data_IF_669035612344
#
_entry.id   IF_669035612344
#
_cell.length_a   1.000
_cell.length_b   1.000
_cell.length_c   1.000
_cell.angle_alpha   90.00
_cell.angle_beta   90.00
_cell.angle_gamma   90.00
#
_symmetry.space_group_name_H-M   'P 1'
#
loop_
_entity.id
_entity.type
_entity.pdbx_description
1 polymer ?
#
# COMPACT_ATOMS: atom_id res chain seq x y z
N UNK A 1 -48.17 -17.59 -154.23
CA UNK A 1 -47.40 -16.83 -152.92
C UNK A 1 -47.95 -16.58 -151.83
N UNK A 2 -46.84 -16.77 -151.08
CA UNK A 2 -46.54 -17.12 -149.93
C UNK A 2 -46.48 -15.72 -148.73
N UNK A 3 -47.55 -15.16 -148.00
CA UNK A 3 -47.60 -13.98 -147.21
C UNK A 3 -46.77 -13.94 -146.12
N UNK A 4 -45.73 -13.28 -145.93
CA UNK A 4 -45.08 -13.41 -145.01
C UNK A 4 -45.49 -12.43 -143.87
N UNK A 5 -46.02 -13.10 -142.67
CA UNK A 5 -46.82 -11.98 -141.69
C UNK A 5 -46.09 -12.05 -140.62
N UNK A 6 -45.34 -10.87 -140.40
CA UNK A 6 -44.72 -10.63 -139.01
C UNK A 6 -45.34 -10.32 -138.11
N UNK A 7 -45.56 -10.77 -136.92
CA UNK A 7 -46.68 -10.43 -135.45
C UNK A 7 -46.16 -9.49 -135.00
N UNK A 8 -46.24 -8.14 -134.40
CA UNK A 8 -45.71 -7.25 -133.69
C UNK A 8 -46.02 -7.49 -132.08
N UNK A 9 -45.09 -7.57 -131.42
CA UNK A 9 -45.72 -7.79 -129.73
C UNK A 9 -45.67 -6.47 -129.14
N UNK A 10 -46.69 -6.12 -128.90
CA UNK A 10 -47.11 -5.15 -128.23
C UNK A 10 -46.73 -5.12 -126.72
N UNK A 11 -45.99 -4.33 -126.12
CA UNK A 11 -45.97 -4.30 -124.73
C UNK A 11 -46.56 -3.18 -123.82
N UNK A 12 -47.24 -3.22 -122.89
CA UNK A 12 -48.03 -2.36 -122.63
C UNK A 12 -47.12 -1.69 -121.30
N UNK A 13 -47.08 -0.48 -121.26
CA UNK A 13 -46.28 -0.07 -119.62
C UNK A 13 -47.09 0.78 -118.54
N UNK A 14 -47.29 0.75 -117.63
CA UNK A 14 -48.30 1.13 -116.92
C UNK A 14 -47.24 2.06 -116.02
N UNK A 15 -47.81 3.12 -116.26
CA UNK A 15 -47.10 4.05 -115.57
C UNK A 15 -47.98 4.96 -114.15
N UNK A 16 -47.56 4.45 -113.23
CA UNK A 16 -48.75 5.24 -112.01
C UNK A 16 -48.57 6.88 -111.87
N UNK A 17 -49.84 7.77 -111.56
CA UNK A 17 -49.16 8.76 -111.69
C UNK A 17 -49.37 8.98 -110.12
N UNK A 18 -48.18 9.09 -109.50
CA UNK A 18 -48.03 9.22 -108.05
C UNK A 18 -48.25 11.22 -108.06
N UNK A 19 -48.74 11.39 -107.22
CA UNK A 19 -48.84 13.43 -107.05
C UNK A 19 -47.56 13.36 -106.43
N UNK A 20 -46.75 14.00 -106.72
CA UNK A 20 -44.95 14.43 -106.46
C UNK A 20 -45.60 15.45 -105.22
N UNK A 21 -46.82 16.19 -105.34
CA UNK A 21 -47.34 17.27 -104.01
C UNK A 21 -47.76 15.84 -102.73
N UNK A 22 -48.01 14.73 -102.61
CA UNK A 22 -48.12 14.32 -101.68
C UNK A 22 -47.37 13.48 -101.39
N UNK A 23 -46.32 13.41 -101.90
CA UNK A 23 -44.87 12.75 -101.36
C UNK A 23 -44.32 13.27 -100.70
N UNK A 24 -44.25 15.03 -101.30
CA UNK A 24 -43.59 16.20 -100.21
C UNK A 24 -44.33 16.68 -99.27
N UNK A 25 -45.54 16.50 -99.08
CA UNK A 25 -46.03 16.45 -97.89
C UNK A 25 -45.98 15.17 -96.90
N UNK A 26 -45.94 14.32 -97.06
CA UNK A 26 -45.81 12.81 -96.27
C UNK A 26 -44.05 13.08 -95.74
N UNK A 27 -42.94 13.23 -96.84
CA UNK A 27 -41.68 13.75 -96.51
C UNK A 27 -41.89 15.12 -95.16
N UNK A 28 -42.47 15.99 -95.15
CA UNK A 28 -42.78 17.13 -94.45
C UNK A 28 -42.74 16.58 -93.13
N UNK A 29 -43.85 15.97 -93.17
CA UNK A 29 -44.31 15.73 -91.93
C UNK A 29 -43.79 14.83 -91.19
N UNK A 30 -42.84 13.59 -91.90
CA UNK A 30 -41.73 12.86 -91.41
C UNK A 30 -40.54 13.54 -90.82
N UNK A 31 -40.87 14.79 -91.47
CA UNK A 31 -39.29 15.27 -90.75
C UNK A 31 -39.94 16.13 -89.96
N UNK A 32 -40.99 16.55 -89.49
CA UNK A 32 -41.38 16.85 -88.31
C UNK A 32 -41.65 15.93 -87.26
N UNK A 33 -41.84 14.97 -87.67
CA UNK A 33 -42.24 14.10 -86.64
C UNK A 33 -41.04 13.69 -85.57
N UNK A 34 -39.64 13.65 -86.81
CA UNK A 34 -38.29 13.15 -86.82
C UNK A 34 -37.65 14.39 -85.69
N UNK A 35 -37.68 15.41 -85.72
CA UNK A 35 -37.50 16.66 -85.47
C UNK A 35 -37.91 16.88 -83.55
N UNK A 36 -39.76 16.88 -83.61
CA UNK A 36 -40.35 16.47 -82.42
C UNK A 36 -39.83 15.52 -81.57
N UNK A 37 -39.78 14.14 -82.10
CA UNK A 37 -39.16 13.02 -81.50
C UNK A 37 -37.28 13.30 -80.40
N UNK A 38 -36.32 13.95 -81.58
CA UNK A 38 -35.26 14.54 -80.97
C UNK A 38 -35.38 15.80 -79.76
N UNK A 39 -36.45 16.61 -79.60
CA UNK A 39 -36.89 17.29 -78.84
C UNK A 39 -37.33 16.71 -77.65
N UNK A 40 -38.13 15.59 -77.41
CA UNK A 40 -38.81 14.84 -76.48
C UNK A 40 -37.92 13.71 -75.78
N UNK A 41 -37.39 13.28 -76.64
CA UNK A 41 -35.80 12.62 -76.49
C UNK A 41 -35.00 13.18 -75.56
N UNK A 42 -34.12 14.40 -75.70
CA UNK A 42 -33.24 15.12 -75.00
C UNK A 42 -33.96 15.32 -73.62
N UNK A 43 -35.33 15.83 -73.45
CA UNK A 43 -36.05 16.73 -72.35
C UNK A 43 -35.86 15.39 -71.15
N UNK A 44 -36.53 13.82 -71.72
CA UNK A 44 -36.87 13.02 -71.25
C UNK A 44 -35.44 12.51 -70.49
N UNK A 45 -34.35 12.19 -71.65
CA UNK A 45 -32.93 12.07 -70.74
C UNK A 45 -32.40 13.45 -69.57
N UNK A 46 -32.61 14.35 -69.48
CA UNK A 46 -32.63 15.76 -68.70
C UNK A 46 -33.14 15.34 -67.33
N UNK A 47 -34.40 14.61 -67.65
CA UNK A 47 -34.97 14.80 -66.65
C UNK A 47 -34.81 12.98 -65.90
N UNK A 48 -34.85 12.24 -66.01
CA UNK A 48 -33.90 11.35 -65.68
C UNK A 48 -32.69 11.48 -65.01
N UNK A 49 -31.64 12.03 -65.71
CA UNK A 49 -30.62 12.67 -65.22
C UNK A 49 -30.99 13.22 -63.70
N UNK A 50 -31.88 14.56 -63.91
CA UNK A 50 -31.90 15.03 -62.85
C UNK A 50 -32.53 14.40 -61.76
N UNK A 51 -33.48 13.07 -61.94
CA UNK A 51 -34.23 12.70 -60.99
C UNK A 51 -33.04 11.93 -59.94
N UNK A 52 -32.06 11.23 -61.26
CA UNK A 52 -31.37 10.01 -60.80
C UNK A 52 -30.27 10.82 -59.50
N UNK A 53 -29.46 12.39 -60.20
CA UNK A 53 -28.96 13.23 -59.30
C UNK A 53 -29.28 13.39 -58.01
N UNK A 54 -30.72 13.48 -57.90
CA UNK A 54 -31.69 13.82 -56.53
C UNK A 54 -31.90 12.72 -55.64
N UNK A 55 -32.21 11.51 -56.60
CA UNK A 55 -31.98 10.22 -55.78
C UNK A 55 -30.73 9.90 -55.32
N UNK A 56 -29.46 10.05 -55.78
CA UNK A 56 -28.08 9.83 -55.83
C UNK A 56 -27.16 10.93 -54.19
N UNK A 57 -27.97 12.22 -54.26
CA UNK A 57 -27.80 13.10 -53.53
C UNK A 57 -28.45 12.82 -51.92
N UNK A 58 -30.28 12.54 -52.53
CA UNK A 58 -30.55 11.79 -51.36
C UNK A 58 -30.15 10.29 -50.59
N UNK A 59 -29.99 9.69 -51.08
CA UNK A 59 -28.58 8.74 -50.37
C UNK A 59 -27.68 9.10 -50.06
N UNK A 60 -26.86 9.67 -50.50
CA UNK A 60 -25.62 10.31 -49.97
C UNK A 60 -25.92 10.79 -48.47
N UNK A 61 -26.69 11.53 -48.36
CA UNK A 61 -27.52 12.41 -47.40
C UNK A 61 -27.67 11.16 -46.39
N UNK A 62 -28.84 10.49 -46.53
CA UNK A 62 -28.84 9.57 -45.80
C UNK A 62 -27.80 8.66 -45.06
N UNK A 63 -26.71 8.46 -45.77
CA UNK A 63 -25.71 7.52 -45.08
C UNK A 63 -25.03 7.92 -44.04
N UNK A 64 -24.71 9.48 -44.71
CA UNK A 64 -24.08 10.55 -44.15
C UNK A 64 -24.67 10.81 -42.53
N UNK A 65 -25.84 10.92 -42.31
CA UNK A 65 -26.42 10.86 -41.02
C UNK A 65 -26.52 9.64 -40.44
N UNK A 66 -26.41 8.72 -40.58
CA UNK A 66 -26.51 6.78 -40.62
C UNK A 66 -25.05 6.80 -39.74
N UNK A 67 -24.18 7.25 -40.88
CA UNK A 67 -22.41 7.15 -40.19
C UNK A 67 -21.96 7.68 -39.12
N UNK A 68 -22.60 9.21 -39.32
CA UNK A 68 -22.25 10.13 -38.06
C UNK A 68 -23.27 9.57 -36.37
N UNK A 69 -24.41 9.11 -36.61
CA UNK A 69 -25.11 8.49 -35.97
C UNK A 69 -24.62 7.22 -35.18
N UNK A 70 -23.94 6.46 -35.94
CA UNK A 70 -23.14 5.08 -35.37
C UNK A 70 -21.92 6.00 -34.98
N UNK A 71 -21.25 6.77 -35.14
CA UNK A 71 -19.94 7.07 -35.16
C UNK A 71 -19.98 7.86 -33.39
N UNK A 72 -21.13 8.78 -33.25
CA UNK A 72 -21.45 9.61 -31.97
C UNK A 72 -21.87 7.92 -30.98
N UNK A 73 -22.89 7.29 -31.35
CA UNK A 73 -23.21 5.71 -30.69
C UNK A 73 -21.99 5.01 -30.28
N UNK A 74 -20.80 4.68 -31.17
CA UNK A 74 -19.57 4.23 -30.92
C UNK A 74 -18.93 5.04 -29.78
N UNK A 75 -18.56 6.56 -29.79
CA UNK A 75 -17.72 7.26 -28.97
C UNK A 75 -18.66 6.79 -27.89
N UNK A 76 -19.96 6.97 -27.25
CA UNK A 76 -20.75 7.03 -26.26
C UNK A 76 -20.30 5.90 -25.66
N UNK A 77 -20.62 4.43 -26.19
CA UNK A 77 -20.20 3.32 -25.72
C UNK A 77 -18.53 2.99 -25.23
N UNK A 78 -17.79 3.71 -25.37
CA UNK A 78 -16.16 3.78 -24.90
C UNK A 78 -16.34 5.14 -23.98
N UNK A 79 -16.97 5.43 -24.00
CA UNK A 79 -16.92 6.65 -22.73
C UNK A 79 -17.75 5.96 -22.01
N UNK A 80 -18.94 5.52 -21.32
CA UNK A 80 -19.57 4.35 -20.82
C UNK A 80 -18.63 3.25 -20.22
N UNK A 81 -18.05 2.35 -20.99
CA UNK A 81 -17.72 1.37 -20.85
C UNK A 81 -15.96 1.75 -19.84
N UNK A 82 -15.41 3.00 -19.88
CA UNK A 82 -14.64 3.51 -18.94
C UNK A 82 -14.96 4.09 -18.19
N UNK A 83 -15.65 4.65 -18.08
CA UNK A 83 -16.46 5.08 -16.39
C UNK A 83 -16.83 3.52 -15.72
N UNK A 84 -17.42 2.71 -16.22
CA UNK A 84 -17.72 1.58 -15.27
C UNK A 84 -16.40 0.94 -15.01
N UNK A 85 -15.37 1.08 -15.75
CA UNK A 85 -13.78 0.28 -15.54
C UNK A 85 -13.66 1.57 -13.88
N UNK A 86 -13.67 2.42 -14.24
CA UNK A 86 -12.98 3.75 -13.52
C UNK A 86 -13.84 3.49 -11.91
N UNK A 87 -14.58 3.15 -11.91
CA UNK A 87 -15.81 2.81 -10.97
C UNK A 87 -15.49 1.51 -10.33
N UNK A 88 -15.34 0.45 -10.97
CA UNK A 88 -15.02 -1.06 -10.84
C UNK A 88 -13.25 -0.58 -9.90
N UNK A 89 -12.65 -0.05 -10.63
CA UNK A 89 -10.78 0.14 -9.93
C UNK A 89 -11.27 0.64 -8.59
N UNK A 90 -11.97 2.16 -8.16
CA UNK A 90 -12.56 2.85 -7.29
C UNK A 90 -12.86 2.00 -5.91
N UNK A 91 -13.73 1.27 -6.75
CA UNK A 91 -14.20 0.23 -5.50
C UNK A 91 -13.45 -0.97 -5.01
N UNK A 92 -12.82 -1.69 -5.67
CA UNK A 92 -11.31 -2.16 -5.94
C UNK A 92 -10.36 -1.73 -4.92
N UNK A 93 -10.45 -0.50 -5.25
CA UNK A 93 -9.40 0.30 -4.54
C UNK A 93 -9.49 0.70 -3.11
N UNK A 94 -11.06 0.46 -2.92
CA UNK A 94 -11.27 1.27 -1.64
C UNK A 94 -11.65 -0.47 -1.16
N UNK A 95 -12.11 -1.61 -0.84
CA UNK A 95 -11.95 -2.89 -0.54
C UNK A 95 -10.87 -2.97 0.13
N UNK A 96 -9.39 -3.24 -1.20
CA UNK A 96 -8.23 -3.56 -0.49
C UNK A 96 -7.94 -2.46 0.55
N UNK A 97 -7.79 -1.19 0.39
CA UNK A 97 -7.32 -0.16 1.32
C UNK A 97 -8.21 -0.77 2.65
N UNK A 98 -9.32 -1.15 2.98
CA UNK A 98 -10.21 -1.62 3.67
C UNK A 98 -9.36 -2.21 4.76
N UNK A 99 -9.43 -3.53 3.58
CA UNK A 99 -8.68 -4.74 4.08
C UNK A 99 -7.19 -4.84 4.71
N UNK A 100 -6.74 -4.17 3.90
CA UNK A 100 -4.93 -3.39 4.43
C UNK A 100 -5.42 -2.94 5.83
N UNK A 101 -5.96 -1.95 5.94
CA UNK A 101 -6.31 -1.46 7.45
C UNK A 101 -6.80 -1.97 8.63
N UNK A 102 -7.31 -2.97 8.10
CA UNK A 102 -7.91 -3.95 9.18
C UNK A 102 -6.56 -5.02 9.61
N UNK A 103 -5.73 -5.12 8.00
CA UNK A 103 -4.52 -6.39 8.88
C UNK A 103 -3.65 -5.40 9.54
N UNK A 104 -3.62 -4.35 8.74
CA UNK A 104 -2.18 -3.12 9.81
C UNK A 104 -2.98 -3.63 11.64
N UNK A 105 -4.27 -3.27 11.67
CA UNK A 105 -4.87 -2.92 12.95
C UNK A 105 -4.83 -4.39 13.70
N UNK A 106 -4.70 -5.94 12.84
CA UNK A 106 -4.59 -6.43 13.70
C UNK A 106 -3.46 -6.95 13.96
N UNK A 107 -2.41 -7.04 13.15
CA UNK A 107 -0.82 -6.71 13.33
C UNK A 107 0.15 -6.15 14.17
N UNK A 108 -0.85 -4.47 14.77
CA UNK A 108 -0.57 -3.67 15.56
C UNK A 108 -1.34 -4.28 16.70
N UNK A 109 -2.30 -4.82 17.04
CA UNK A 109 -2.73 -5.66 17.84
C UNK A 109 -1.91 -7.16 18.51
N UNK A 110 -1.87 -7.93 17.69
CA UNK A 110 -0.79 -9.09 17.88
C UNK A 110 0.27 -8.69 18.29
N UNK A 111 1.40 -7.73 17.70
CA UNK A 111 2.62 -7.38 18.04
C UNK A 111 2.55 -6.88 19.25
N UNK A 112 1.76 -6.02 19.48
CA UNK A 112 1.04 -5.10 21.36
C UNK A 112 1.22 -6.50 22.09
N UNK A 113 0.16 -7.36 22.00
CA UNK A 113 0.66 -8.77 22.69
C UNK A 113 1.29 -9.66 22.73
N UNK A 114 2.18 -9.92 21.78
CA UNK A 114 2.82 -10.77 21.74
C UNK A 114 4.16 -9.95 22.68
N UNK A 115 4.63 -8.69 22.39
CA UNK A 115 5.76 -8.49 23.31
C UNK A 115 5.35 -7.81 24.51
N UNK A 116 3.77 -7.95 24.95
CA UNK A 116 3.21 -7.84 26.63
C UNK A 116 3.71 -9.18 27.17
N UNK A 117 3.56 -10.07 26.42
CA UNK A 117 3.70 -11.56 26.99
C UNK A 117 4.98 -12.01 27.04
N UNK A 118 6.35 -11.28 25.82
CA UNK A 118 7.63 -11.47 25.95
C UNK A 118 8.16 -10.48 27.27
N UNK A 119 7.86 -9.54 27.61
CA UNK A 119 7.72 -8.95 28.80
C UNK A 119 7.12 -9.82 30.21
N UNK A 120 6.16 -10.11 30.42
CA UNK A 120 6.08 -11.11 31.28
C UNK A 120 6.75 -12.14 31.77
N UNK A 121 7.08 -12.99 29.91
CA UNK A 121 8.00 -14.40 30.85
C UNK A 121 9.56 -13.75 30.83
N UNK A 122 10.04 -12.41 30.23
CA UNK A 122 11.16 -11.83 31.00
C UNK A 122 11.51 -11.78 32.33
N UNK A 123 10.06 -10.97 33.00
CA UNK A 123 10.10 -10.26 34.42
C UNK A 123 10.10 -11.67 34.98
N UNK A 124 9.16 -12.77 34.96
CA UNK A 124 8.33 -14.08 35.83
C UNK A 124 10.05 -14.98 35.76
N UNK A 125 11.16 -14.34 34.46
CA UNK A 125 12.47 -15.23 34.46
C UNK A 125 13.31 -14.85 35.46
N UNK A 126 13.65 -13.43 35.21
CA UNK A 126 14.26 -12.92 36.32
C UNK A 126 13.83 -12.74 37.82
N UNK A 127 12.32 -12.98 37.98
CA UNK A 127 12.20 -13.29 39.52
C UNK A 127 12.64 -14.66 39.75
N UNK A 128 12.36 -15.56 38.75
CA UNK A 128 12.93 -16.72 39.43
C UNK A 128 14.15 -17.24 39.63
N UNK A 129 14.91 -15.70 38.69
CA UNK A 129 16.58 -16.30 39.12
C UNK A 129 17.19 -15.40 40.50
N UNK A 130 16.34 -14.78 41.17
CA UNK A 130 16.14 -13.94 42.40
C UNK A 130 16.75 -14.76 43.57
N UNK A 131 18.14 -15.42 43.61
CA UNK A 131 18.51 -16.03 44.82
C UNK A 131 18.42 -15.04 45.92
N UNK A 132 17.84 -14.87 47.01
CA UNK A 132 17.54 -14.19 48.61
C UNK A 132 16.26 -13.61 48.51
N UNK A 133 15.73 -13.95 47.39
CA UNK A 133 14.13 -13.83 47.68
C UNK A 133 12.97 -15.32 47.73
N UNK A 134 12.58 -15.61 49.48
CA UNK A 134 12.16 -16.35 50.12
C UNK A 134 10.69 -16.72 48.33
N UNK A 135 10.45 -18.02 48.52
CA UNK A 135 9.15 -18.53 47.63
C UNK A 135 8.18 -17.78 47.26
N UNK A 136 7.86 -17.45 48.59
CA UNK A 136 6.55 -16.40 49.28
C UNK A 136 6.60 -15.30 48.51
N UNK A 137 7.55 -14.90 48.37
CA UNK A 137 8.17 -13.10 47.61
C UNK A 137 8.09 -13.31 46.36
N UNK A 138 8.75 -14.20 45.63
CA UNK A 138 8.57 -14.51 44.61
C UNK A 138 7.43 -14.58 43.43
N UNK A 139 6.73 -15.56 44.61
CA UNK A 139 5.19 -15.23 44.05
C UNK A 139 4.41 -14.57 44.39
N UNK A 140 4.47 -13.67 45.31
CA UNK A 140 3.63 -12.15 45.17
C UNK A 140 4.58 -11.06 44.02
N UNK A 141 6.24 -11.25 43.72
CA UNK A 141 6.59 -10.29 42.59
C UNK A 141 6.20 -10.92 41.52
N UNK A 142 5.79 -12.32 41.39
CA UNK A 142 5.43 -12.95 40.43
C UNK A 142 4.39 -12.39 39.81
N UNK A 143 2.98 -12.15 40.75
CA UNK A 143 1.75 -11.82 40.74
C UNK A 143 1.48 -10.39 40.54
N UNK A 144 2.48 -9.59 40.98
CA UNK A 144 2.43 -8.08 40.45
C UNK A 144 2.69 -7.82 38.80
N UNK A 145 3.87 -8.43 38.70
CA UNK A 145 4.43 -8.64 37.19
C UNK A 145 3.38 -9.17 36.17
N UNK A 146 1.95 -10.35 36.48
CA UNK A 146 1.05 -10.69 36.08
C UNK A 146 0.07 -9.69 35.51
N UNK A 147 -0.36 -8.55 37.32
CA UNK A 147 -1.56 -7.62 37.01
C UNK A 147 -1.09 -6.72 36.36
N UNK A 148 0.12 -6.22 36.30
CA UNK A 148 0.27 -5.16 35.23
C UNK A 148 0.41 -5.60 33.71
N UNK A 149 0.72 -6.56 33.37
CA UNK A 149 0.09 -7.13 31.86
C UNK A 149 -0.93 -7.22 31.82
N UNK A 150 -1.97 -7.66 32.54
CA UNK A 150 -3.42 -7.54 32.53
C UNK A 150 -3.79 -6.54 32.51
N UNK A 151 -3.54 -5.66 33.31
CA UNK A 151 -4.34 -4.04 33.61
C UNK A 151 -3.79 -3.48 31.37
N UNK A 152 -2.52 -3.80 31.38
CA UNK A 152 -2.34 -3.55 29.92
C UNK A 152 -2.89 -4.00 28.60
N UNK A 153 -3.29 -5.21 28.85
CA UNK A 153 -4.44 -6.09 27.87
C UNK A 153 -5.60 -5.42 28.25
N UNK A 154 -6.16 -4.81 29.30
CA UNK A 154 -7.47 -4.68 29.38
C UNK A 154 -7.67 -2.79 29.10
N UNK A 155 -6.17 -2.08 28.64
CA UNK A 155 -6.08 -0.85 28.01
C UNK A 155 -6.33 -0.17 29.55
N UNK A 156 -5.84 -0.16 30.62
CA UNK A 156 -6.13 0.58 32.18
C UNK A 156 -5.03 1.53 32.17
N UNK A 157 -3.51 0.54 31.74
CA UNK A 157 -2.78 1.17 31.47
C UNK A 157 -1.63 1.17 30.51
N UNK A 158 -0.82 2.29 30.18
CA UNK A 158 -0.27 2.18 29.06
C UNK A 158 1.21 1.29 29.04
N UNK A 159 1.72 1.07 27.72
CA UNK A 159 2.62 0.74 27.81
C UNK A 159 4.14 0.97 28.15
N UNK A 160 3.83 2.33 28.31
CA UNK A 160 5.11 3.07 28.98
C UNK A 160 4.96 3.04 30.08
N UNK A 161 4.05 2.96 30.57
CA UNK A 161 3.43 3.44 32.12
C UNK A 161 3.85 1.58 32.65
N UNK A 162 3.46 0.62 32.51
CA UNK A 162 3.66 -0.83 32.20
C UNK A 162 5.19 -0.93 33.00
N UNK A 163 5.89 -0.62 31.72
CA UNK A 163 7.30 -0.69 31.35
C UNK A 163 7.91 -0.20 32.62
N UNK A 164 7.75 1.03 32.72
CA UNK A 164 8.18 2.04 34.25
C UNK A 164 7.78 0.89 35.41
N UNK A 165 6.65 0.80 35.89
CA UNK A 165 6.06 0.44 37.16
C UNK A 165 6.92 -1.33 37.50
N UNK A 166 7.03 -2.39 36.15
CA UNK A 166 7.72 -2.96 35.67
C UNK A 166 9.36 -2.86 36.17
N UNK A 167 10.05 -2.01 35.85
CA UNK A 167 11.79 -1.76 36.24
C UNK A 167 11.34 -1.27 37.87
N UNK A 168 10.62 -0.34 38.20
CA UNK A 168 10.72 -0.04 39.54
C UNK A 168 10.44 -1.13 40.56
N UNK A 169 9.51 -1.76 40.36
CA UNK A 169 9.08 -3.23 41.03
C UNK A 169 10.36 -3.79 41.05
N UNK A 170 10.69 -4.17 39.78
CA UNK A 170 12.35 -5.27 39.90
C UNK A 170 13.54 -4.34 40.42
N UNK A 171 13.69 -3.29 40.09
CA UNK A 171 14.98 -2.75 41.28
C UNK A 171 14.55 -2.83 42.46
N UNK A 172 13.72 -2.85 43.06
CA UNK A 172 12.81 -2.81 44.52
C UNK A 172 13.22 -4.77 44.72
N UNK A 173 12.99 -5.36 44.56
CA UNK A 173 13.16 -6.76 44.78
C UNK A 173 14.91 -7.41 44.41
N UNK A 174 15.17 -6.63 43.59
CA UNK A 174 16.75 -6.51 43.37
C UNK A 174 17.66 -6.25 45.03
N UNK A 175 17.05 -4.98 45.15
CA UNK A 175 17.32 -4.33 46.55
C UNK A 175 16.96 -5.20 47.33
N UNK A 176 15.64 -5.41 47.81
CA UNK A 176 15.31 -6.82 49.00
C UNK A 176 16.30 -8.23 48.53
N UNK A 177 16.61 -9.00 47.86
CA UNK A 177 17.21 -9.64 47.39
C UNK A 177 18.68 -9.72 47.75
N UNK A 178 19.20 -8.63 47.74
CA UNK A 178 20.86 -7.93 48.10
C UNK A 178 20.36 -7.50 49.92
N UNK A 179 19.53 -7.46 50.47
CA UNK A 179 19.44 -6.54 52.09
C UNK A 179 19.06 -8.30 52.58
N UNK A 180 18.54 -9.15 52.22
CA UNK A 180 18.36 -11.07 52.41
C UNK A 180 20.07 -11.34 52.62
N UNK A 181 20.49 -11.13 51.27
CA UNK A 181 21.75 -11.87 51.42
C UNK A 181 22.95 -11.57 51.85
N UNK A 182 22.51 -10.00 52.58
CA UNK A 182 23.68 -9.40 53.22
C UNK A 182 23.29 -9.85 54.97
N UNK A 183 22.10 -9.90 55.50
CA UNK A 183 21.53 -9.77 56.65
C UNK A 183 21.54 -11.65 57.03
N UNK A 184 21.48 -12.71 56.10
CA UNK A 184 22.22 -13.91 55.98
C UNK A 184 23.78 -14.10 55.97
N UNK A 185 24.29 -13.33 56.00
CA UNK A 185 25.82 -13.54 55.79
C UNK A 185 26.26 -12.85 56.95
N UNK A 186 25.22 -11.65 57.39
CA UNK A 186 25.82 -11.22 59.06
C UNK A 186 24.96 -12.22 60.16
N UNK A 187 24.16 -13.01 60.32
CA UNK A 187 23.30 -13.80 61.08
C UNK A 187 23.99 -15.01 61.33
N UNK A 188 24.97 -15.55 59.40
CA UNK A 188 26.28 -16.26 59.27
C UNK A 188 27.64 -16.03 60.32
N UNK A 189 27.72 -15.09 60.66
CA UNK A 189 28.61 -14.00 61.28
C UNK A 189 28.27 -14.38 62.91
N UNK A 190 28.68 -15.36 63.30
CA UNK A 190 28.47 -15.54 64.61
C UNK A 190 29.28 -14.44 65.39
N UNK A 191 28.04 -13.99 66.59
CA UNK A 191 28.25 -12.43 67.52
C UNK A 191 29.79 -12.52 68.21
N UNK A 192 30.24 -11.69 68.10
CA UNK A 192 31.59 -10.94 68.48
C UNK A 192 31.43 -11.43 70.10
N UNK A 193 30.34 -11.52 70.72
CA UNK A 193 29.53 -12.06 72.34
C UNK A 193 30.76 -13.31 72.25
N UNK A 194 30.99 -14.41 71.55
CA UNK A 194 32.03 -15.53 71.56
C UNK A 194 33.86 -15.41 71.25
N UNK A 195 33.86 -14.06 71.37
CA UNK A 195 35.01 -13.52 70.85
C UNK A 195 35.87 -12.60 72.01
N UNK A 196 35.68 -12.77 73.18
CA UNK A 196 36.22 -12.20 74.96
C UNK A 196 37.63 -13.22 74.95
N UNK A 197 38.44 -13.96 74.31
CA UNK A 197 39.35 -14.79 75.04
C UNK A 197 40.60 -14.59 73.52
N UNK A 198 41.43 -13.65 74.54
CA UNK A 198 42.35 -14.02 74.44
C UNK A 198 43.73 -14.93 73.65
N UNK A 199 44.70 -14.27 72.96
CA UNK A 199 46.10 -15.00 73.30
C UNK A 199 45.88 -16.07 71.68
N UNK A 200 46.37 -15.83 70.78
CA UNK A 200 47.01 -16.70 69.84
C UNK A 200 47.15 -16.78 68.31
N UNK A 201 47.60 -15.89 67.36
CA UNK A 201 47.97 -16.49 66.62
C UNK A 201 49.03 -15.35 65.96
N UNK A 202 49.85 -14.32 66.38
CA UNK A 202 51.16 -13.25 66.37
C UNK A 202 52.23 -12.71 67.59
N UNK A 203 52.91 -14.39 67.64
CA UNK A 203 54.43 -13.74 68.62
C UNK A 203 54.88 -15.21 68.50
N UNK A 204 55.79 -15.29 67.15
CA UNK A 204 56.87 -16.18 67.21
C UNK A 204 57.56 -15.76 65.90
N UNK A 205 58.31 -14.53 66.56
CA UNK A 205 59.74 -15.24 65.85
C UNK A 205 60.48 -14.23 66.06
N UNK A 206 61.41 -14.13 67.00
CA UNK A 206 63.01 -13.71 67.27
C UNK A 206 63.34 -14.22 68.64
N UNK A 207 64.12 -15.36 68.63
CA UNK A 207 64.54 -15.73 69.82
C UNK A 207 66.20 -15.33 69.61
N UNK A 208 66.60 -14.61 70.39
CA UNK A 208 67.77 -13.72 70.70
C UNK A 208 68.39 -13.81 72.56
N UNK A 209 68.79 -14.61 72.51
CA UNK A 209 69.52 -14.69 73.90
C UNK A 209 70.23 -13.42 74.83
N UNK A 210 69.93 -13.26 76.06
CA UNK A 210 70.86 -12.80 77.02
C UNK A 210 71.44 -11.55 77.46
N UNK A 211 71.74 -10.61 78.19
CA UNK A 211 70.77 -10.76 79.22
C UNK A 211 70.80 -9.47 80.11
N UNK A 212 69.73 -9.12 80.97
CA UNK A 212 70.30 -7.88 82.28
C UNK A 212 70.60 -6.92 82.25
N UNK A 213 69.62 -5.67 82.43
CA UNK A 213 70.31 -4.57 83.33
C UNK A 213 69.28 -4.09 83.12
N UNK A 214 68.35 -3.08 84.58
CA UNK A 214 67.77 -1.87 84.64
C UNK A 214 69.00 -0.47 84.32
N UNK A 215 68.53 0.43 83.70
CA UNK A 215 68.83 1.90 84.22
C UNK A 215 67.91 2.82 83.31
N UNK A 216 67.69 3.48 84.00
CA UNK A 216 67.12 5.18 84.02
C UNK A 216 68.53 6.13 82.98
N UNK A 217 67.72 6.73 81.76
CA UNK A 217 67.66 8.15 81.86
C UNK A 217 68.01 8.87 80.01
N UNK A 218 67.17 10.19 80.08
CA UNK A 218 67.69 10.92 79.18
C UNK A 218 67.84 10.94 78.18
N UNK A 219 67.35 11.57 76.97
CA UNK A 219 68.23 12.50 75.77
C UNK A 219 67.30 12.34 74.35
N UNK A 220 66.30 12.94 73.87
CA UNK A 220 66.25 14.12 73.67
C UNK A 220 67.01 14.09 72.18
N UNK A 221 66.03 13.72 71.00
CA UNK A 221 65.67 15.24 69.89
C UNK A 221 64.85 14.75 68.82
N UNK A 222 64.10 16.62 68.70
CA UNK A 222 63.82 16.33 66.99
C UNK A 222 63.38 15.86 66.02
N UNK A 223 62.30 16.11 65.69
CA UNK A 223 61.79 17.41 64.85
C UNK A 223 60.30 17.42 64.88
N UNK A 224 58.88 18.12 64.55
CA UNK A 224 58.71 18.91 63.61
C UNK A 224 57.98 18.19 62.32
N UNK A 225 56.50 17.72 62.07
CA UNK A 225 56.16 18.68 61.83
C UNK A 225 54.29 18.20 61.86
N UNK A 226 53.91 19.57 62.72
CA UNK A 226 52.35 19.72 62.54
C UNK A 226 51.52 19.19 61.09
N UNK A 227 50.51 19.50 60.47
CA UNK A 227 49.08 20.08 61.13
C UNK A 227 47.97 19.39 61.15
N UNK A 228 46.68 19.66 61.48
CA UNK A 228 45.57 19.48 61.96
C UNK A 228 44.28 20.66 61.52
N UNK A 229 43.64 20.21 61.20
CA UNK A 229 42.20 21.00 60.61
C UNK A 229 42.34 22.16 60.03
N UNK A 230 40.84 23.10 59.63
CA UNK A 230 39.92 22.93 59.40
C UNK A 230 39.01 23.40 58.16
N UNK A 231 38.22 23.11 57.66
CA UNK A 231 36.62 23.60 57.65
C UNK A 231 36.37 24.77 57.47
N UNK A 232 35.38 25.02 55.80
CA UNK A 232 34.68 26.30 55.62
C UNK A 232 34.06 26.24 54.35
N UNK A 233 32.70 25.76 54.15
CA UNK A 233 31.90 26.72 53.17
C UNK A 233 32.04 27.71 51.76
N UNK A 234 31.80 27.23 50.67
CA UNK A 234 30.77 29.11 50.21
C UNK A 234 30.83 27.79 48.58
N UNK A 235 29.72 28.66 47.93
CA UNK A 235 28.98 28.97 47.21
C UNK A 235 29.58 29.56 45.96
N UNK A 236 29.69 29.57 44.61
CA UNK A 236 29.13 30.22 43.47
C UNK A 236 29.45 28.90 42.22
#
# INVERSE_FOLDING_TARGET
MSVNVKAATLTNLVKYKTDRASLRSVRDDMKKLQKDFSKTEGTIAKAKMQADKQAYTAQMQQQKQVQQQQKQAAKQATVDAKAKQIEARKLAAAQSKAAKIQMQQQQKQASVAENARLKERKALFDIGRMEGLNGAQRFTAARHAQNLVSQYQQGAISLRDMNQQMAIHMTQQKALARNQRKQAKQSGKKSKYGRSGSSGWLSRNVNGNCPTAIIIRSSRCISRTTNVRHFLTGNF
#
